data_IF_583693354802
#
_entry.id   IF_583693354802
#
_cell.length_a   1.000
_cell.length_b   1.000
_cell.length_c   1.000
_cell.angle_alpha   90.00
_cell.angle_beta   90.00
_cell.angle_gamma   90.00
#
_symmetry.space_group_name_H-M   'P 1'
#
loop_
_entity.id
_entity.type
_entity.pdbx_description
1 polymer ?
#
# COMPACT_ATOMS: atom_id res chain seq x y z
N UNK A 1 62.31 27.82 35.58
CA UNK A 1 61.82 27.22 36.19
C UNK A 1 60.17 27.15 35.88
N UNK A 2 60.15 26.11 35.00
CA UNK A 2 59.24 25.49 34.50
C UNK A 2 59.03 23.95 34.87
N UNK A 3 58.11 23.50 35.24
CA UNK A 3 57.72 22.06 35.86
C UNK A 3 57.46 21.47 34.65
N UNK A 4 57.89 20.04 34.07
CA UNK A 4 57.19 19.01 33.93
C UNK A 4 56.04 18.41 34.29
N UNK A 5 55.33 17.67 34.18
CA UNK A 5 54.96 16.97 33.21
C UNK A 5 53.26 15.83 33.65
N UNK A 6 52.98 15.67 32.43
CA UNK A 6 51.40 14.37 32.97
C UNK A 6 50.12 15.20 32.38
N UNK A 7 48.98 14.27 31.17
CA UNK A 7 49.03 13.76 30.61
C UNK A 7 48.05 13.89 29.82
N UNK A 8 48.64 13.02 28.62
CA UNK A 8 47.78 12.95 27.00
C UNK A 8 46.33 12.36 27.71
N UNK A 9 45.32 12.92 27.41
CA UNK A 9 44.24 12.39 26.96
C UNK A 9 43.45 12.82 26.24
N UNK A 10 43.76 12.60 25.02
CA UNK A 10 42.92 12.85 23.78
C UNK A 10 42.25 12.08 23.67
N UNK A 11 40.80 12.05 24.46
CA UNK A 11 39.35 11.37 23.94
C UNK A 11 39.04 11.61 22.30
N UNK A 12 40.03 11.03 21.01
CA UNK A 12 39.35 10.49 20.44
C UNK A 12 38.30 9.94 20.47
N UNK A 13 36.57 10.84 20.41
CA UNK A 13 35.76 10.24 20.16
C UNK A 13 35.03 10.26 18.81
N UNK A 14 35.39 8.95 18.72
CA UNK A 14 35.20 8.49 16.97
C UNK A 14 33.71 8.97 17.09
N UNK A 15 33.71 10.07 15.98
CA UNK A 15 32.07 10.08 15.90
C UNK A 15 31.45 9.30 14.88
N UNK A 16 30.54 8.06 15.54
CA UNK A 16 29.88 7.37 14.50
C UNK A 16 28.90 7.90 13.87
N UNK A 17 29.14 7.56 12.81
CA UNK A 17 28.46 7.96 11.54
C UNK A 17 27.66 7.04 11.73
N UNK A 18 26.37 7.77 12.43
CA UNK A 18 25.13 7.32 12.64
C UNK A 18 24.34 8.18 11.16
N UNK A 19 23.93 6.97 10.28
CA UNK A 19 23.42 7.36 9.15
C UNK A 19 22.10 7.71 9.39
N UNK A 20 21.78 8.98 9.70
CA UNK A 20 20.45 9.14 10.15
C UNK A 20 19.17 8.75 9.00
N UNK A 21 17.98 8.08 8.78
CA UNK A 21 17.14 8.29 8.56
C UNK A 21 16.72 9.27 7.74
N UNK A 22 16.98 9.74 6.76
CA UNK A 22 16.39 11.22 6.17
C UNK A 22 14.86 11.56 6.20
N UNK A 23 14.99 12.68 7.26
CA UNK A 23 12.87 13.06 7.64
C UNK A 23 12.75 13.69 6.53
N UNK A 24 11.50 13.45 5.33
CA UNK A 24 11.13 14.23 4.66
C UNK A 24 9.82 14.86 6.00
N UNK A 25 9.87 16.05 5.63
CA UNK A 25 8.49 16.82 6.06
C UNK A 25 8.23 17.50 5.17
N UNK A 26 6.87 18.29 5.24
CA UNK A 26 6.32 18.87 4.28
C UNK A 26 7.40 20.18 4.08
N UNK A 27 7.49 21.13 5.14
CA UNK A 27 8.44 22.37 4.84
C UNK A 27 9.34 21.51 3.95
N UNK A 28 10.46 20.47 4.27
CA UNK A 28 11.21 19.92 3.50
C UNK A 28 11.06 19.89 2.31
N UNK A 29 10.30 19.44 2.02
CA UNK A 29 9.77 19.04 0.63
C UNK A 29 9.32 19.88 0.09
N UNK A 30 8.59 20.88 0.73
CA UNK A 30 8.10 22.52 -0.17
C UNK A 30 9.66 23.09 -0.58
N UNK A 31 10.13 23.52 0.52
CA UNK A 31 11.90 23.76 -0.06
C UNK A 31 12.30 23.07 -1.30
N UNK A 32 12.18 21.73 -1.27
CA UNK A 32 13.21 20.96 -2.20
C UNK A 32 12.08 21.58 -3.64
N UNK A 33 11.13 21.70 -3.61
CA UNK A 33 10.11 21.92 -4.67
C UNK A 33 10.58 23.45 -5.08
N UNK A 34 10.83 24.25 -4.37
CA UNK A 34 11.05 25.90 -4.51
C UNK A 34 12.66 25.56 -5.27
N UNK A 35 13.02 25.80 -4.48
CA UNK A 35 15.05 25.30 -5.14
C UNK A 35 14.72 24.88 -6.52
N UNK A 36 13.81 23.23 -6.81
CA UNK A 36 14.08 23.08 -8.42
C UNK A 36 12.96 24.07 -9.24
N UNK A 37 12.17 25.08 -9.13
CA UNK A 37 11.44 25.42 -9.52
C UNK A 37 12.46 27.27 -9.81
N UNK A 38 13.19 27.73 -8.26
CA UNK A 38 14.17 28.24 -9.06
C UNK A 38 15.44 27.97 -10.12
N UNK A 39 15.78 27.07 -9.74
CA UNK A 39 17.27 26.33 -10.44
C UNK A 39 16.63 26.05 -12.05
N UNK A 40 15.09 26.05 -12.37
CA UNK A 40 14.47 26.18 -13.80
C UNK A 40 14.25 27.95 -14.14
N UNK A 41 14.54 28.73 -13.43
CA UNK A 41 14.12 29.89 -13.54
C UNK A 41 12.93 30.10 -14.02
N UNK A 42 12.54 29.57 -12.86
CA UNK A 42 10.73 29.80 -12.99
C UNK A 42 10.12 31.00 -12.46
N UNK A 43 9.40 31.61 -12.66
CA UNK A 43 9.23 32.79 -11.67
C UNK A 43 7.56 32.37 -10.97
N UNK A 44 7.77 32.19 -9.70
CA UNK A 44 7.23 31.52 -8.67
C UNK A 44 6.07 32.34 -8.58
N UNK A 45 5.88 33.93 -9.27
CA UNK A 45 3.98 34.69 -9.15
C UNK A 45 3.71 34.48 -10.47
N UNK A 46 3.88 33.56 -11.26
CA UNK A 46 3.20 32.94 -12.09
C UNK A 46 2.38 31.44 -11.96
N UNK A 47 2.69 30.92 -10.91
CA UNK A 47 2.05 29.91 -10.46
C UNK A 47 0.97 30.09 -10.17
N UNK A 48 -0.18 29.60 -10.58
CA UNK A 48 -1.38 29.63 -10.19
C UNK A 48 -2.37 28.50 -9.14
N UNK A 49 -1.44 27.41 -9.41
CA UNK A 49 -1.99 26.01 -8.84
C UNK A 49 -0.89 25.13 -8.14
N UNK A 50 -1.31 24.27 -7.29
CA UNK A 50 -0.85 23.44 -6.61
C UNK A 50 -1.51 22.15 -6.45
N UNK A 51 -1.45 21.25 -7.17
CA UNK A 51 -2.20 20.26 -7.17
C UNK A 51 -1.14 18.59 -6.42
N UNK A 52 -1.58 18.29 -4.72
CA UNK A 52 -1.52 17.36 -4.32
C UNK A 52 -2.70 16.76 -3.61
N UNK A 53 -2.05 15.56 -2.99
CA UNK A 53 -3.09 14.53 -2.19
C UNK A 53 -3.00 15.38 -0.87
N UNK A 54 -4.06 15.26 -0.12
CA UNK A 54 -4.84 15.59 1.03
C UNK A 54 -4.27 14.75 2.23
N UNK A 55 -2.67 14.57 2.05
CA UNK A 55 -2.07 14.30 3.20
C UNK A 55 -1.17 15.03 4.42
N UNK A 56 -1.29 14.87 5.60
CA UNK A 56 -0.92 15.75 6.43
C UNK A 56 0.33 16.38 5.73
N UNK A 57 1.16 15.98 5.29
CA UNK A 57 2.57 16.09 4.87
C UNK A 57 2.43 17.42 3.78
N UNK A 58 1.37 16.94 2.93
CA UNK A 58 1.15 18.06 2.10
C UNK A 58 0.37 19.15 2.61
N UNK A 59 -0.82 19.05 3.06
CA UNK A 59 -1.63 20.22 3.53
C UNK A 59 -1.87 20.59 4.71
N UNK A 60 -0.76 20.50 5.69
CA UNK A 60 -0.35 20.44 6.99
C UNK A 60 -0.46 22.74 7.37
N UNK A 61 -1.63 23.03 7.56
CA UNK A 61 -1.38 24.67 8.04
C UNK A 61 -0.14 25.10 8.29
N UNK A 62 0.82 23.86 9.57
CA UNK A 62 1.53 24.55 9.95
C UNK A 62 3.15 23.80 9.43
N UNK A 63 3.19 23.00 9.02
CA UNK A 63 4.41 22.43 8.42
C UNK A 63 3.89 21.30 6.96
N UNK A 64 3.01 22.10 6.60
CA UNK A 64 2.47 21.30 5.16
C UNK A 64 3.11 21.95 3.88
N UNK A 65 3.69 21.34 2.72
CA UNK A 65 4.59 21.80 1.61
C UNK A 65 3.94 22.24 1.26
N UNK A 66 2.67 22.79 0.94
CA UNK A 66 1.62 23.71 0.23
C UNK A 66 1.43 24.81 0.74
N UNK A 67 1.35 24.71 1.99
CA UNK A 67 1.47 26.22 3.20
C UNK A 67 3.56 26.67 2.39
N UNK A 68 4.37 25.95 2.61
CA UNK A 68 5.15 26.69 2.32
C UNK A 68 5.67 26.92 0.57
N UNK A 69 5.14 26.12 -0.21
CA UNK A 69 5.38 26.45 -1.58
C UNK A 69 4.00 28.25 -1.87
N UNK A 70 3.07 28.38 -0.94
CA UNK A 70 2.08 29.04 -1.24
C UNK A 70 2.64 30.22 -0.37
N UNK A 71 3.47 30.40 0.61
CA UNK A 71 4.64 31.56 1.18
C UNK A 71 4.99 32.29 -0.20
N UNK A 72 5.40 31.76 -1.40
CA UNK A 72 6.26 31.97 -2.15
C UNK A 72 5.61 32.27 -3.25
N UNK A 73 4.70 31.57 -3.73
CA UNK A 73 3.68 31.75 -4.70
C UNK A 73 2.34 32.38 -4.51
N UNK A 74 2.21 33.21 -3.59
CA UNK A 74 0.81 34.16 -3.25
C UNK A 74 -0.32 33.83 -4.29
N UNK A 75 -0.16 33.61 -5.66
CA UNK A 75 -1.23 33.48 -6.69
C UNK A 75 -1.92 31.66 -6.81
N UNK A 76 -1.11 31.32 -6.03
CA UNK A 76 -0.91 29.59 -6.25
C UNK A 76 -2.43 28.67 -5.40
N UNK A 77 -3.23 28.36 -6.31
CA UNK A 77 -4.50 28.00 -5.53
C UNK A 77 -4.58 26.30 -5.24
N UNK A 78 -4.39 25.84 -3.97
CA UNK A 78 -4.45 24.43 -3.50
C UNK A 78 -5.69 24.11 -4.10
N UNK A 79 -4.97 22.68 -5.17
CA UNK A 79 -5.98 21.82 -5.83
C UNK A 79 -6.11 20.04 -5.62
N UNK A 80 -6.62 20.01 -4.25
CA UNK A 80 -6.78 18.46 -3.55
C UNK A 80 -7.03 17.48 -4.56
N UNK A 81 -6.27 16.32 -4.50
CA UNK A 81 -6.39 15.08 -5.37
C UNK A 81 -8.13 14.48 -5.49
N UNK A 82 -8.67 14.75 -6.49
CA UNK A 82 -9.82 14.17 -6.44
C UNK A 82 -9.84 12.13 -6.00
N UNK A 83 -8.90 11.54 -6.93
CA UNK A 83 -8.66 10.55 -6.59
C UNK A 83 -8.26 10.11 -5.07
N UNK A 84 -7.78 11.06 -4.45
CA UNK A 84 -7.37 10.55 -3.30
C UNK A 84 -8.56 10.57 -2.55
N UNK A 85 -9.18 12.20 -2.53
CA UNK A 85 -10.39 12.27 -1.50
C UNK A 85 -11.57 10.81 -2.18
N UNK A 86 -11.79 10.30 -2.87
CA UNK A 86 -12.53 9.10 -3.60
C UNK A 86 -12.00 8.14 -2.48
N UNK A 87 -10.61 7.89 -2.87
CA UNK A 87 -9.93 6.71 -2.24
C UNK A 87 -10.66 6.86 -0.49
N UNK A 88 -10.28 7.71 0.10
CA UNK A 88 -10.60 8.25 1.43
C UNK A 88 -12.05 7.69 1.79
N UNK A 89 -12.95 8.31 1.22
CA UNK A 89 -14.58 7.80 1.42
C UNK A 89 -14.52 6.81 0.94
N UNK A 90 -14.25 5.91 0.32
CA UNK A 90 -14.05 4.26 -0.11
C UNK A 90 -13.76 3.38 1.09
N UNK A 91 -12.25 3.75 1.73
CA UNK A 91 -12.16 3.32 2.77
C UNK A 91 -12.88 3.62 4.01
N UNK A 92 -13.36 4.82 4.15
CA UNK A 92 -14.35 5.20 5.25
C UNK A 92 -15.78 4.19 5.02
N UNK A 93 -16.28 4.07 4.29
CA UNK A 93 -17.28 3.34 3.52
C UNK A 93 -17.26 1.98 4.01
N UNK A 94 -16.06 1.37 3.75
CA UNK A 94 -15.40 -0.15 4.05
C UNK A 94 -15.08 -0.28 5.49
N UNK A 95 -15.14 0.82 6.02
CA UNK A 95 -15.38 0.37 8.15
C UNK A 95 -16.72 0.12 8.15
N UNK A 96 -17.63 0.08 7.45
CA UNK A 96 -19.04 -0.05 7.45
C UNK A 96 -18.80 -1.94 7.96
N UNK A 97 -20.00 -2.89 8.71
CA UNK A 97 -19.84 -4.16 9.13
C UNK A 97 -20.34 -4.71 8.16
N UNK A 98 -21.25 -4.74 7.94
CA UNK A 98 -21.73 -4.84 6.16
C UNK A 98 -21.12 -5.18 5.35
N UNK A 99 -20.27 -3.77 4.64
CA UNK A 99 -19.15 -4.24 3.72
C UNK A 99 -17.84 -4.38 4.42
N UNK A 100 -17.71 -4.62 5.80
CA UNK A 100 -16.43 -5.26 6.40
C UNK A 100 -16.46 -6.93 5.88
N UNK A 101 -18.11 -7.21 6.34
CA UNK A 101 -17.90 -8.46 6.33
C UNK A 101 -17.63 -9.38 5.00
N UNK A 102 -18.67 -9.05 4.06
CA UNK A 102 -18.50 -8.90 2.63
C UNK A 102 -17.16 -9.47 1.56
N UNK A 103 -16.40 -8.08 2.37
CA UNK A 103 -14.81 -8.13 1.88
C UNK A 103 -14.01 -9.08 2.35
N UNK A 104 -14.17 -9.32 4.13
CA UNK A 104 -13.66 -10.61 4.35
C UNK A 104 -13.96 -11.99 4.23
N UNK A 105 -15.14 -12.24 3.54
CA UNK A 105 -16.05 -13.33 3.43
C UNK A 105 -15.29 -13.82 1.83
N UNK A 106 -15.04 -12.45 0.87
CA UNK A 106 -14.32 -12.71 -0.68
C UNK A 106 -12.66 -12.96 -0.56
N UNK A 107 -12.52 -12.42 0.36
CA UNK A 107 -10.35 -12.97 1.17
C UNK A 107 -11.15 -14.25 1.15
N UNK A 108 -11.85 -14.66 2.24
CA UNK A 108 -11.68 -15.88 2.56
C UNK A 108 -11.79 -17.12 1.39
N UNK A 109 -12.72 -16.89 1.06
CA UNK A 109 -13.19 -17.76 -0.32
C UNK A 109 -11.46 -17.66 -1.51
N UNK A 110 -11.30 -16.59 -1.44
CA UNK A 110 -9.78 -16.51 -2.50
C UNK A 110 -8.82 -17.17 -1.40
N UNK A 111 -8.72 -17.17 -0.15
CA UNK A 111 -7.47 -17.85 0.53
C UNK A 111 -7.84 -19.43 0.78
N UNK A 112 -9.36 -19.78 0.63
CA UNK A 112 -9.21 -21.01 0.35
C UNK A 112 -8.89 -21.41 -0.98
N UNK A 113 -9.29 -20.99 -2.17
CA UNK A 113 -9.00 -21.93 -2.91
C UNK A 113 -7.19 -21.61 -3.23
N UNK A 114 -6.39 -20.46 -3.03
CA UNK A 114 -5.40 -20.13 -2.73
C UNK A 114 -3.70 -21.24 -2.41
N UNK A 115 -4.77 -21.31 -1.18
CA UNK A 115 -3.75 -22.22 0.06
C UNK A 115 -4.04 -24.02 -0.65
N UNK A 116 -4.37 -24.44 -1.66
CA UNK A 116 -4.21 -25.57 -2.24
C UNK A 116 -4.17 -25.59 -2.93
N UNK A 117 -3.11 -26.43 -3.83
CA UNK A 117 -2.77 -26.58 -5.25
C UNK A 117 -4.20 -27.02 -5.89
N UNK A 118 -4.54 -28.44 -4.90
CA UNK A 118 -5.92 -29.19 -5.72
C UNK A 118 -6.94 -28.00 -5.63
N UNK A 119 -7.39 -27.65 -4.82
CA UNK A 119 -8.48 -26.41 -5.04
C UNK A 119 -8.42 -25.37 -5.79
N UNK A 120 -7.36 -24.80 -6.14
CA UNK A 120 -6.66 -23.93 -7.34
C UNK A 120 -6.85 -24.62 -8.50
N UNK A 121 -6.68 -26.14 -9.00
CA UNK A 121 -6.59 -26.54 -9.88
C UNK A 121 -8.33 -26.53 -10.18
N UNK A 122 -9.18 -27.25 -9.45
CA UNK A 122 -10.38 -27.60 -9.72
C UNK A 122 -10.95 -26.25 -9.99
N UNK A 123 -10.44 -24.56 -8.93
CA UNK A 123 -11.24 -23.56 -9.60
C UNK A 123 -10.78 -23.16 -11.24
N UNK A 124 -9.48 -23.68 -11.22
CA UNK A 124 -9.16 -22.94 -13.18
C UNK A 124 -9.81 -23.64 -14.08
N UNK A 125 -10.36 -25.12 -13.66
CA UNK A 125 -10.69 -26.13 -14.96
C UNK A 125 -12.11 -25.58 -14.59
N UNK A 126 -12.83 -25.13 -13.69
CA UNK A 126 -14.20 -25.08 -14.06
C UNK A 126 -14.65 -23.49 -14.73
N UNK A 127 -13.43 -22.65 -14.07
CA UNK A 127 -13.63 -21.69 -15.28
C UNK A 127 -13.07 -21.03 -16.28
N UNK A 128 -12.27 -22.31 -16.98
CA UNK A 128 -12.77 -22.93 -18.41
C UNK A 128 -12.02 -21.45 -19.35
N UNK A 129 -11.01 -20.94 -18.76
CA UNK A 129 -10.65 -19.45 -19.66
C UNK A 129 -10.96 -18.63 -19.47
N UNK A 130 -11.88 -18.41 -18.26
CA UNK A 130 -12.79 -17.55 -18.12
C UNK A 130 -11.82 -16.33 -16.89
N UNK A 131 -11.52 -14.85 -16.63
CA UNK A 131 -10.92 -14.39 -15.89
C UNK A 131 -10.86 -14.47 -14.65
N UNK A 132 -9.97 -14.94 -14.23
CA UNK A 132 -9.89 -15.56 -12.43
C UNK A 132 -10.14 -13.93 -11.71
N UNK A 133 -10.64 -14.42 -10.56
CA UNK A 133 -10.84 -13.00 -9.26
C UNK A 133 -9.36 -12.92 -9.20
N UNK A 134 -8.97 -11.63 -8.53
CA UNK A 134 -7.72 -11.35 -8.10
C UNK A 134 -7.82 -11.14 -6.90
N UNK A 135 -6.95 -11.05 -6.28
CA UNK A 135 -6.66 -10.93 -4.70
C UNK A 135 -6.71 -9.17 -4.73
N UNK A 136 -7.88 -9.05 -3.43
CA UNK A 136 -7.94 -7.32 -3.52
C UNK A 136 -6.74 -6.79 -3.15
N UNK A 137 -6.62 -5.82 -3.92
CA UNK A 137 -5.67 -5.09 -3.42
C UNK A 137 -6.35 -3.83 -2.34
N UNK A 138 -5.56 -3.97 -1.26
CA UNK A 138 -6.10 -2.98 -0.09
C UNK A 138 -5.48 -1.39 -0.21
N UNK A 139 -4.52 -0.86 -1.04
CA UNK A 139 -4.49 0.31 -0.82
C UNK A 139 -4.76 0.78 -2.29
N UNK A 140 -5.21 0.24 -3.31
CA UNK A 140 -6.22 1.14 -4.43
C UNK A 140 -7.57 0.41 -4.55
N UNK A 141 -8.48 1.98 -4.73
CA UNK A 141 -9.61 1.77 -4.95
C UNK A 141 -10.43 0.98 -6.61
N UNK A 142 -9.29 1.36 -7.19
CA UNK A 142 -9.71 0.73 -8.68
C UNK A 142 -9.60 -0.61 -9.07
N UNK A 143 -8.00 -1.38 -8.36
CA UNK A 143 -8.14 -2.34 -8.12
C UNK A 143 -9.09 -3.55 -7.11
N UNK A 144 -9.68 -2.74 -6.11
CA UNK A 144 -10.74 -3.21 -5.19
C UNK A 144 -12.01 -3.31 -6.15
N UNK A 145 -12.46 -2.44 -6.90
CA UNK A 145 -13.56 -2.19 -7.43
C UNK A 145 -14.31 -3.52 -8.99
N UNK A 146 -12.79 -3.53 -9.72
CA UNK A 146 -12.84 -4.59 -10.34
C UNK A 146 -12.46 -6.22 -9.92
N UNK A 147 -11.71 -6.09 -8.57
CA UNK A 147 -11.93 -7.57 -8.24
C UNK A 147 -13.24 -8.08 -7.58
N UNK A 148 -13.62 -6.81 -6.64
CA UNK A 148 -15.20 -6.91 -6.60
C UNK A 148 -16.04 -7.18 -7.57
N UNK A 149 -16.13 -6.54 -8.96
CA UNK A 149 -17.10 -7.11 -9.72
C UNK A 149 -16.92 -8.44 -10.26
N UNK A 150 -15.33 -8.90 -10.55
CA UNK A 150 -15.03 -9.81 -11.15
C UNK A 150 -15.23 -11.19 -10.28
N UNK A 151 -15.10 -10.61 -8.93
CA UNK A 151 -15.59 -11.73 -7.59
C UNK A 151 -17.27 -12.17 -8.06
N UNK A 152 -17.62 -11.55 -8.13
CA UNK A 152 -19.40 -11.17 -8.20
C UNK A 152 -19.68 -12.19 -9.98
N UNK A 153 -19.20 -11.76 -10.78
CA UNK A 153 -19.55 -12.55 -12.39
C UNK A 153 -18.67 -14.09 -11.85
N UNK A 154 -18.18 -14.22 -11.27
CA UNK A 154 -17.28 -15.56 -10.95
C UNK A 154 -18.41 -16.31 -10.05
N UNK A 155 -19.14 -15.99 -9.00
CA UNK A 155 -20.24 -16.40 -8.10
C UNK A 155 -20.20 -17.60 -8.36
N UNK A 156 -20.56 -18.19 -9.84
CA UNK A 156 -21.58 -19.59 -9.68
C UNK A 156 -20.26 -20.16 -10.25
N UNK A 157 -19.25 -20.05 -10.77
CA UNK A 157 -17.97 -20.52 -11.27
C UNK A 157 -17.61 -21.52 -9.78
N UNK A 158 -17.65 -20.00 -8.48
CA UNK A 158 -17.01 -20.01 -7.32
C UNK A 158 -17.97 -21.17 -6.92
N UNK A 159 -19.32 -21.20 -6.44
CA UNK A 159 -20.28 -22.23 -6.01
C UNK A 159 -20.29 -23.61 -6.38
N UNK A 160 -19.79 -23.35 -7.85
CA UNK A 160 -20.06 -24.59 -8.51
C UNK A 160 -18.04 -25.70 -8.24
N UNK A 161 -17.79 -25.00 -8.23
CA UNK A 161 -15.69 -25.39 -7.59
C UNK A 161 -16.08 -25.86 -5.77
N UNK A 162 -16.91 -25.15 -5.00
CA UNK A 162 -17.05 -25.30 -4.00
C UNK A 162 -17.86 -26.60 -3.32
N UNK A 163 -19.18 -27.14 -4.22
CA UNK A 163 -20.14 -27.84 -4.24
C UNK A 163 -19.35 -29.01 -5.29
N UNK A 164 -18.41 -29.12 -6.29
CA UNK A 164 -17.50 -30.10 -6.13
C UNK A 164 -16.54 -30.70 -5.03
N UNK A 165 -16.02 -30.09 -4.70
CA UNK A 165 -15.27 -30.44 -3.50
C UNK A 165 -15.49 -30.48 -2.36
N UNK A 166 -16.97 -30.09 -2.01
CA UNK A 166 -17.65 -30.81 -0.90
C UNK A 166 -18.21 -32.21 -0.99
N UNK A 167 -18.39 -32.78 -2.11
CA UNK A 167 -18.26 -33.74 -2.45
C UNK A 167 -17.03 -34.74 -2.90
N UNK A 168 -15.94 -34.50 -2.57
CA UNK A 168 -14.37 -35.10 -2.22
C UNK A 168 -15.00 -36.36 -1.39
N UNK A 169 -14.38 -37.69 -1.44
CA UNK A 169 -14.56 -38.69 -0.66
C UNK A 169 -13.12 -38.74 -0.90
N UNK A 170 -12.60 -38.77 0.35
CA UNK A 170 -11.06 -38.80 1.08
C UNK A 170 -11.14 -40.29 0.87
N UNK A 171 -10.64 -41.09 -0.38
CA UNK A 171 -10.08 -42.07 -0.47
C UNK A 171 -8.82 -42.09 0.80
N UNK A 172 -9.26 -42.43 1.97
CA UNK A 172 -8.40 -43.08 2.91
C UNK A 172 -8.11 -44.89 2.50
N UNK A 173 -7.25 -44.70 1.38
CA UNK A 173 -7.22 -46.34 1.06
C UNK A 173 -5.26 -45.94 0.64
N UNK A 174 -4.48 -46.90 2.29
CA UNK A 174 -3.43 -47.66 1.55
C UNK A 174 -2.19 -47.10 1.54
N UNK A 175 -2.01 -45.57 1.81
CA UNK A 175 -0.46 -45.13 1.54
C UNK A 175 0.58 -45.09 2.98
N UNK A 176 -0.20 -46.33 4.13
CA UNK A 176 0.39 -46.11 5.27
C UNK A 176 1.24 -47.63 5.21
N UNK A 177 0.97 -48.60 4.30
CA UNK A 177 1.75 -50.13 4.25
C UNK A 177 2.55 -50.29 3.24
N UNK A 178 2.75 -48.63 2.42
CA UNK A 178 4.27 -49.09 1.75
C UNK A 178 5.51 -47.94 1.68
N UNK A 179 5.41 -47.73 3.43
CA UNK A 179 7.08 -46.93 3.97
C UNK A 179 7.75 -48.27 5.12
N UNK A 180 6.79 -49.13 4.92
CA UNK A 180 7.72 -50.30 5.88
C UNK A 180 7.96 -51.84 5.55
N UNK A 181 7.85 -51.82 3.98
CA UNK A 181 8.31 -53.25 3.69
C UNK A 181 9.46 -52.34 2.22
N UNK A 182 10.16 -52.13 2.75
CA UNK A 182 11.31 -52.49 2.05
C UNK A 182 12.60 -51.66 2.48
#
# INVERSE_FOLDING_TARGET
MYNETEAEDEDLVEKDNITFEPKLTGEILGEIILNMLISFSLNLTNCVGIGTDGCSVMVSTVRGAVTKIQSHAPNAIHCPCANHALNLAISMSSSIQTIKNCVGLMMEVISFFNLSFKRNFVLKTILNGNPRFISLCETRWVERHDSVMLFKSSLPYIVKALTFISNWQEYIEYFLYQVFYV
#
